data_IF_836998345847
#
_entry.id   IF_836998345847
#
_cell.length_a   1.000
_cell.length_b   1.000
_cell.length_c   1.000
_cell.angle_alpha   90.00
_cell.angle_beta   90.00
_cell.angle_gamma   90.00
#
_symmetry.space_group_name_H-M   'P 1'
#
loop_
_entity.id
_entity.type
_entity.pdbx_description
1 polymer ?
#
# COMPACT_ATOMS: atom_id res chain seq x y z
N UNK A 1 16.95 -25.31 -12.78
CA UNK A 1 17.42 -25.41 -11.44
C UNK A 1 18.99 -25.23 -11.10
N UNK A 2 18.67 -26.99 -11.53
CA UNK A 2 20.50 -27.63 -11.39
C UNK A 2 21.22 -26.85 -12.05
N UNK A 3 20.75 -26.37 -13.44
CA UNK A 3 21.92 -26.01 -13.95
C UNK A 3 22.09 -24.67 -13.65
N UNK A 4 21.73 -23.41 -12.99
CA UNK A 4 22.02 -22.17 -12.76
C UNK A 4 22.56 -22.94 -11.12
N UNK A 5 22.60 -23.54 -10.07
CA UNK A 5 23.52 -24.12 -8.94
C UNK A 5 24.70 -24.20 -9.55
N UNK A 6 24.66 -25.10 -10.52
CA UNK A 6 26.61 -25.49 -11.15
C UNK A 6 26.89 -24.12 -11.91
N UNK A 7 26.20 -23.98 -12.76
CA UNK A 7 27.01 -21.85 -13.02
C UNK A 7 27.56 -21.58 -12.19
N UNK A 8 27.15 -21.27 -10.93
CA UNK A 8 27.19 -20.21 -10.19
C UNK A 8 28.15 -20.40 -8.77
N UNK A 9 27.66 -21.96 -8.54
CA UNK A 9 28.15 -23.20 -7.91
C UNK A 9 28.17 -22.66 -6.54
N UNK A 10 26.75 -22.74 -6.69
CA UNK A 10 25.89 -22.84 -5.52
C UNK A 10 25.64 -24.01 -4.60
N UNK A 11 25.26 -24.00 -3.38
CA UNK A 11 25.03 -25.21 -2.88
C UNK A 11 23.30 -25.24 -2.61
N UNK A 12 22.99 -23.76 -2.95
CA UNK A 12 20.93 -24.02 -2.54
C UNK A 12 20.69 -22.64 -3.40
N UNK A 13 19.28 -22.58 -4.30
CA UNK A 13 18.59 -21.78 -4.48
C UNK A 13 17.20 -21.74 -3.87
N UNK A 14 16.76 -20.82 -3.52
CA UNK A 14 15.31 -20.30 -2.69
C UNK A 14 14.78 -18.79 -3.66
N UNK A 15 13.58 -19.51 -4.53
CA UNK A 15 13.08 -18.76 -5.05
C UNK A 15 11.67 -17.92 -3.54
N UNK A 16 11.58 -16.48 -4.02
CA UNK A 16 11.10 -16.15 -3.06
C UNK A 16 10.08 -14.72 -3.97
N UNK A 17 8.64 -14.75 -3.46
CA UNK A 17 8.10 -13.61 -4.07
C UNK A 17 8.59 -12.55 -3.75
N UNK A 18 8.95 -11.26 -4.81
CA UNK A 18 9.44 -10.10 -4.87
C UNK A 18 8.72 -9.37 -3.38
N UNK A 19 7.73 -9.50 -3.70
CA UNK A 19 7.38 -8.62 -2.13
C UNK A 19 7.21 -9.59 -0.45
N UNK A 20 7.73 -10.61 -0.67
CA UNK A 20 8.59 -11.51 0.69
C UNK A 20 9.75 -10.92 0.79
N UNK A 21 10.55 -10.41 -0.03
CA UNK A 21 12.14 -10.44 -0.09
C UNK A 21 11.98 -8.49 0.16
N UNK A 22 10.89 -7.79 -0.21
CA UNK A 22 11.19 -6.64 1.03
C UNK A 22 10.70 -6.62 2.09
N UNK A 23 9.99 -7.49 2.15
CA UNK A 23 9.47 -7.56 3.76
C UNK A 23 10.15 -8.08 4.58
N UNK A 24 11.20 -8.88 3.87
CA UNK A 24 12.32 -9.32 4.78
C UNK A 24 13.64 -8.64 4.83
N UNK A 25 13.59 -7.96 4.12
CA UNK A 25 14.65 -6.70 4.09
C UNK A 25 14.82 -5.74 5.36
N UNK A 26 13.39 -5.27 5.49
CA UNK A 26 12.82 -4.81 6.81
C UNK A 26 12.59 -5.47 7.90
N UNK A 27 13.41 -6.96 8.28
CA UNK A 27 13.62 -7.24 9.24
C UNK A 27 14.28 -7.04 10.51
N UNK A 28 15.49 -6.04 9.92
CA UNK A 28 16.86 -4.89 10.68
C UNK A 28 15.56 -4.05 11.84
N UNK A 29 15.27 -3.37 10.67
CA UNK A 29 14.12 -2.32 11.54
C UNK A 29 13.26 -2.66 11.96
N UNK A 30 12.11 -3.70 11.66
CA UNK A 30 11.66 -4.24 12.95
C UNK A 30 12.05 -4.92 13.92
N UNK A 31 13.02 -5.45 14.04
CA UNK A 31 13.83 -5.90 15.53
C UNK A 31 14.36 -4.45 15.86
N UNK A 32 14.82 -3.46 15.26
CA UNK A 32 14.92 -2.01 16.18
C UNK A 32 13.54 -1.34 16.91
N UNK A 33 12.68 -1.46 15.87
CA UNK A 33 10.80 -0.94 17.18
C UNK A 33 11.10 -2.28 17.93
N UNK A 34 11.84 -3.42 17.62
CA UNK A 34 11.25 -4.67 18.46
C UNK A 34 12.15 -4.42 20.02
N UNK A 35 13.38 -3.77 20.25
CA UNK A 35 14.01 -3.23 20.66
C UNK A 35 13.80 -1.59 21.68
N UNK A 36 12.80 -1.42 21.30
CA UNK A 36 12.50 0.03 21.74
C UNK A 36 13.78 1.09 21.09
N UNK A 37 14.35 0.98 19.71
CA UNK A 37 15.07 2.30 19.71
C UNK A 37 14.31 3.54 19.24
N UNK A 38 14.76 4.65 19.62
CA UNK A 38 14.29 5.79 18.97
C UNK A 38 13.83 6.11 18.05
N UNK A 39 13.08 5.68 16.92
CA UNK A 39 12.58 5.97 15.50
C UNK A 39 12.68 7.71 14.92
N UNK A 40 14.12 8.08 14.94
CA UNK A 40 14.48 9.45 15.03
C UNK A 40 14.59 9.35 13.14
N UNK A 41 14.78 10.70 12.77
CA UNK A 41 14.97 10.47 10.87
C UNK A 41 16.20 10.06 10.80
N UNK A 42 17.48 9.97 11.40
CA UNK A 42 18.45 9.15 11.19
C UNK A 42 18.70 7.65 11.23
N UNK A 43 17.51 7.42 12.13
CA UNK A 43 17.81 5.69 11.93
C UNK A 43 16.33 5.73 10.48
N UNK A 44 15.24 6.55 10.58
CA UNK A 44 14.41 6.39 9.16
C UNK A 44 15.38 6.51 7.92
N UNK A 45 16.35 7.49 7.58
CA UNK A 45 16.81 7.88 7.15
C UNK A 45 18.01 6.65 6.26
N UNK A 46 18.69 5.87 7.35
CA UNK A 46 19.39 4.37 7.52
C UNK A 46 18.10 3.05 6.45
N UNK A 47 17.34 3.34 6.93
CA UNK A 47 16.18 2.33 6.16
C UNK A 47 15.94 3.03 5.15
N UNK A 48 16.00 4.16 4.01
CA UNK A 48 15.37 4.88 3.11
C UNK A 48 13.96 4.65 3.52
N UNK A 49 13.36 5.47 5.09
CA UNK A 49 11.96 5.26 5.26
C UNK A 49 11.67 6.93 5.91
N UNK A 50 9.90 7.27 4.86
CA UNK A 50 10.25 8.75 5.65
C UNK A 50 8.92 8.43 5.53
N UNK A 51 8.17 9.04 6.95
CA UNK A 51 7.44 9.16 7.68
C UNK A 51 6.11 9.95 7.19
N UNK A 52 4.99 8.85 7.07
CA UNK A 52 3.53 9.65 6.23
C UNK A 52 2.75 9.72 7.37
N UNK A 53 2.63 9.56 8.39
CA UNK A 53 1.59 9.00 9.83
C UNK A 53 2.52 8.91 10.95
N UNK A 54 2.38 9.75 11.77
CA UNK A 54 2.83 9.64 12.97
C UNK A 54 2.57 9.02 14.36
N UNK A 55 2.93 7.71 14.80
CA UNK A 55 2.22 7.09 15.74
C UNK A 55 3.65 6.63 16.60
N UNK A 56 3.12 5.73 17.55
CA UNK A 56 4.02 4.51 18.39
C UNK A 56 3.70 3.27 18.29
N UNK A 57 4.83 2.70 17.91
CA UNK A 57 4.75 1.22 17.67
C UNK A 57 4.08 0.47 18.88
N UNK A 58 3.34 -0.65 18.40
CA UNK A 58 3.28 -1.50 19.88
C UNK A 58 4.57 -2.65 19.90
N UNK A 59 5.12 -2.98 20.53
CA UNK A 59 6.72 -3.49 20.28
C UNK A 59 6.20 -5.33 19.77
N UNK A 60 6.80 -6.18 19.48
CA UNK A 60 6.44 -7.59 18.98
C UNK A 60 4.89 -7.39 18.12
N UNK A 61 4.35 -6.22 17.89
CA UNK A 61 3.03 -6.85 17.01
C UNK A 61 3.96 -6.70 15.89
N UNK A 62 3.09 -7.29 14.77
CA UNK A 62 2.81 -7.58 13.34
C UNK A 62 3.24 -6.22 12.79
N UNK A 63 4.12 -6.16 11.78
CA UNK A 63 4.19 -4.78 11.11
C UNK A 63 3.96 -5.49 9.49
N UNK A 64 2.88 -4.51 9.01
CA UNK A 64 2.55 -4.62 7.77
C UNK A 64 3.52 -4.08 6.67
N UNK A 65 3.35 -4.79 5.92
CA UNK A 65 4.38 -4.12 4.34
C UNK A 65 3.18 -4.17 2.94
N UNK A 66 3.32 -3.22 2.47
CA UNK A 66 1.87 -3.31 1.75
C UNK A 66 2.37 -1.98 0.89
N UNK A 67 2.13 -2.37 -0.41
CA UNK A 67 2.57 -0.97 -1.46
C UNK A 67 1.77 -1.41 -3.21
N UNK A 68 1.50 -0.28 -3.39
CA UNK A 68 1.05 -0.26 -4.69
C UNK A 68 1.86 -0.34 -5.69
N UNK A 69 2.28 -1.22 -7.57
CA UNK A 69 3.11 -1.23 -7.86
C UNK A 69 1.89 -1.51 -9.28
N UNK A 70 3.00 -2.92 -9.94
CA UNK A 70 2.46 -2.92 -11.18
C UNK A 70 0.51 -4.28 -10.89
N UNK A 71 1.16 -4.42 -9.63
CA UNK A 71 -0.15 -4.97 -8.52
C UNK A 71 -0.12 -4.56 -7.51
N UNK A 72 -1.00 -4.91 -6.32
CA UNK A 72 -0.47 -4.93 -4.71
C UNK A 72 -0.58 -5.76 -4.27
N UNK A 73 1.00 -5.26 -3.60
CA UNK A 73 1.95 -6.59 -2.59
C UNK A 73 1.08 -6.36 -0.97
N UNK A 74 0.95 -7.33 -0.43
CA UNK A 74 0.69 -7.37 1.18
C UNK A 74 1.41 -8.57 1.73
N UNK A 75 2.05 -8.28 2.58
CA UNK A 75 2.83 -8.78 3.28
C UNK A 75 3.12 -8.67 4.84
N UNK A 76 2.92 -9.66 5.80
CA UNK A 76 2.87 -9.44 7.68
C UNK A 76 4.40 -10.18 7.84
N UNK A 77 5.11 -8.92 8.72
CA UNK A 77 6.42 -9.45 9.31
C UNK A 77 5.89 -9.70 10.44
N UNK A 78 6.81 -10.55 10.97
CA UNK A 78 6.64 -11.05 12.22
C UNK A 78 8.03 -11.24 13.24
N UNK A 79 7.85 -11.32 14.23
CA UNK A 79 8.73 -12.03 15.18
C UNK A 79 8.77 -12.66 15.92
N UNK A 80 9.17 -13.98 15.51
CA UNK A 80 9.15 -15.75 16.46
C UNK A 80 10.40 -15.23 17.10
N UNK A 81 10.35 -15.53 18.90
CA UNK A 81 11.74 -15.98 19.21
C UNK A 81 12.99 -15.31 18.43
N UNK A 82 12.69 -14.01 17.82
CA UNK A 82 14.33 -13.11 17.35
C UNK A 82 14.16 -13.47 15.78
N UNK A 83 13.63 -14.77 15.32
CA UNK A 83 13.62 -14.81 14.08
C UNK A 83 12.15 -13.71 13.02
N UNK A 84 13.18 -12.98 12.42
CA UNK A 84 11.81 -12.29 11.47
C UNK A 84 10.97 -13.48 10.37
N UNK A 85 9.48 -13.61 10.43
CA UNK A 85 8.74 -14.75 9.66
C UNK A 85 7.82 -13.54 9.03
N UNK A 86 8.32 -13.48 7.68
CA UNK A 86 7.54 -13.05 6.15
C UNK A 86 5.93 -13.88 6.43
N UNK A 87 4.83 -13.83 6.48
CA UNK A 87 3.61 -14.46 6.23
C UNK A 87 3.22 -13.66 4.79
N UNK A 88 3.18 -14.17 3.72
CA UNK A 88 3.18 -14.25 2.38
C UNK A 88 1.47 -14.63 2.31
N UNK A 89 0.59 -13.68 1.70
CA UNK A 89 -0.89 -13.53 1.27
C UNK A 89 -0.96 -12.93 0.18
N UNK A 90 -2.20 -13.45 -0.63
CA UNK A 90 -2.63 -12.27 -2.05
C UNK A 90 -3.84 -11.25 -0.74
N UNK A 91 -3.19 -10.33 0.07
CA UNK A 91 -4.09 -10.17 0.21
C UNK A 91 -4.84 -8.69 -0.77
N UNK A 92 -4.20 -8.07 -1.43
CA UNK A 92 -4.34 -7.47 -2.77
C UNK A 92 -5.41 -7.88 -3.67
N UNK A 93 -5.88 -9.28 -3.73
CA UNK A 93 -7.16 -9.88 -4.36
C UNK A 93 -8.07 -9.85 -3.30
N UNK A 94 -8.34 -9.70 -2.26
CA UNK A 94 -9.46 -9.42 -1.38
C UNK A 94 -10.36 -7.93 -1.83
N UNK A 95 -11.80 -8.96 -1.87
CA UNK A 95 -12.62 -7.57 -2.34
C UNK A 95 -12.44 -5.88 -1.80
N UNK A 96 -12.87 -5.32 -2.83
CA UNK A 96 -13.18 -3.95 -2.31
C UNK A 96 -14.14 -3.84 -1.71
N UNK A 97 -13.97 -2.52 -0.47
CA UNK A 97 -15.00 -2.61 0.40
C UNK A 97 -15.31 -0.86 0.30
N UNK A 98 -16.19 -0.65 -0.59
CA UNK A 98 -16.15 1.09 -0.65
C UNK A 98 -17.65 1.30 0.64
N UNK A 99 -16.72 2.93 0.97
CA UNK A 99 -16.59 3.60 2.53
C UNK A 99 -17.65 4.82 1.81
N UNK A 100 -17.43 5.60 0.72
CA UNK A 100 -18.52 6.63 0.47
C UNK A 100 -19.50 6.17 -0.96
N UNK A 101 -20.46 7.21 -1.06
CA UNK A 101 -21.16 7.11 -2.42
C UNK A 101 -20.31 6.89 -3.57
N UNK A 102 -19.02 8.22 -3.87
CA UNK A 102 -18.53 8.13 -4.78
C UNK A 102 -17.15 6.44 -4.99
N UNK A 103 -17.19 5.80 -4.06
CA UNK A 103 -16.66 4.51 -3.88
C UNK A 103 -17.47 3.69 -4.59
N UNK A 104 -18.74 3.38 -3.89
CA UNK A 104 -19.85 2.95 -4.68
C UNK A 104 -20.25 3.30 -6.21
N UNK A 105 -20.21 4.26 -6.22
CA UNK A 105 -20.22 4.70 -7.93
C UNK A 105 -19.48 4.12 -8.90
N UNK A 106 -17.65 4.36 -8.00
CA UNK A 106 -16.60 3.79 -8.33
C UNK A 106 -16.99 1.77 -8.79
N UNK A 107 -17.41 1.31 -7.73
CA UNK A 107 -17.52 -0.10 -7.35
C UNK A 107 -18.09 -0.73 -8.45
N UNK A 108 -19.63 -0.02 -8.67
CA UNK A 108 -20.75 -0.27 -9.98
C UNK A 108 -20.05 0.06 -11.28
N UNK A 109 -19.41 1.12 -11.79
CA UNK A 109 -18.60 1.39 -12.96
C UNK A 109 -17.91 -0.02 -12.89
N UNK A 110 -16.97 -0.77 -12.41
CA UNK A 110 -15.85 -1.55 -12.31
C UNK A 110 -16.63 -2.87 -12.60
N UNK A 111 -17.59 -3.23 -11.92
CA UNK A 111 -18.67 -4.57 -11.98
C UNK A 111 -19.21 -4.78 -13.47
N UNK A 112 -18.84 -3.42 -14.18
CA UNK A 112 -19.52 -3.63 -15.56
C UNK A 112 -18.47 -4.17 -16.65
N UNK A 113 -17.14 -4.40 -15.86
CA UNK A 113 -16.09 -4.84 -16.87
C UNK A 113 -15.23 -6.45 -15.71
N UNK A 114 -15.85 -6.42 -14.54
CA UNK A 114 -15.34 -7.36 -13.87
C UNK A 114 -16.43 -8.43 -12.75
N UNK A 115 -15.87 -9.55 -12.48
CA UNK A 115 -17.20 -10.35 -11.56
C UNK A 115 -16.76 -10.15 -10.85
N UNK A 116 -15.25 -9.67 -10.42
CA UNK A 116 -14.69 -9.69 -9.06
C UNK A 116 -14.09 -7.99 -9.03
N UNK A 117 -14.32 -7.15 -8.30
CA UNK A 117 -13.50 -6.03 -8.06
C UNK A 117 -12.73 -6.34 -6.53
N UNK A 118 -11.47 -6.39 -6.56
CA UNK A 118 -10.09 -6.72 -5.66
C UNK A 118 -9.72 -5.21 -5.58
N UNK A 119 -9.16 -5.24 -4.47
CA UNK A 119 -8.22 -3.72 -4.09
C UNK A 119 -7.01 -2.88 -4.76
N UNK A 120 -6.73 -4.64 -5.49
CA UNK A 120 -5.39 -4.50 -6.35
C UNK A 120 -6.38 -3.95 -7.74
N UNK A 121 -7.30 -3.97 -8.13
CA UNK A 121 -8.14 -3.67 -9.34
C UNK A 121 -8.44 -2.06 -9.41
N UNK A 122 -7.83 -1.93 -8.32
CA UNK A 122 -8.18 -0.08 -7.97
C UNK A 122 -7.18 0.45 -7.19
N UNK A 123 -6.26 -0.02 -6.66
CA UNK A 123 -4.99 0.36 -5.69
C UNK A 123 -3.67 -0.45 -6.59
N UNK A 124 -3.26 0.03 -8.17
CA UNK A 124 -2.20 -0.35 -8.33
C UNK A 124 -1.82 0.99 -9.65
N UNK A 125 -1.09 0.63 -10.72
CA UNK A 125 -0.84 1.37 -11.79
C UNK A 125 -2.40 1.21 -12.71
N UNK A 126 -2.80 0.20 -12.80
CA UNK A 126 -3.66 -0.59 -13.81
C UNK A 126 -4.85 0.07 -13.22
N UNK A 127 -5.16 0.19 -11.65
CA UNK A 127 -6.30 0.89 -10.69
C UNK A 127 -6.25 2.37 -10.86
N UNK A 128 -5.37 2.85 -11.05
CA UNK A 128 -5.27 4.32 -11.44
C UNK A 128 -6.05 4.56 -13.21
N UNK A 129 -5.39 3.79 -14.02
CA UNK A 129 -6.17 4.28 -15.19
C UNK A 129 -7.65 3.66 -15.09
N UNK A 130 -8.28 2.66 -14.33
CA UNK A 130 -9.83 2.44 -13.72
C UNK A 130 -10.23 3.90 -13.60
N UNK A 131 -9.43 4.13 -12.13
CA UNK A 131 -10.37 5.16 -11.51
C UNK A 131 -10.68 6.32 -12.55
N UNK A 132 -9.38 6.97 -13.13
CA UNK A 132 -9.24 8.09 -14.45
C UNK A 132 -10.28 7.47 -15.62
N UNK A 133 -10.79 6.83 -16.33
CA UNK A 133 -12.01 6.25 -17.04
C UNK A 133 -13.23 6.36 -16.13
N UNK A 134 -13.64 6.39 -15.19
CA UNK A 134 -14.66 6.34 -14.70
C UNK A 134 -14.93 7.93 -13.86
N UNK A 135 -13.78 8.46 -13.31
CA UNK A 135 -14.18 10.02 -13.58
C UNK A 135 -14.32 10.95 -14.53
N UNK A 136 -13.63 10.32 -15.67
CA UNK A 136 -13.98 10.93 -17.03
C UNK A 136 -15.32 10.50 -17.51
N UNK A 137 -16.02 9.39 -17.14
CA UNK A 137 -17.01 8.93 -17.69
C UNK A 137 -18.26 10.10 -16.36
N UNK A 138 -17.64 10.46 -15.33
CA UNK A 138 -18.80 11.10 -13.96
C UNK A 138 -18.62 12.32 -14.86
N UNK A 139 -17.73 12.97 -15.22
CA UNK A 139 -17.84 14.26 -15.53
C UNK A 139 -18.10 14.84 -17.08
N UNK A 140 -18.79 13.27 -17.30
CA UNK A 140 -19.26 13.70 -19.00
C UNK A 140 -17.96 14.19 -19.91
N UNK A 141 -16.74 13.72 -19.64
CA UNK A 141 -15.81 14.24 -20.33
C UNK A 141 -15.00 13.25 -21.89
N UNK A 142 -14.66 13.69 -22.44
CA UNK A 142 -13.55 12.70 -23.25
C UNK A 142 -13.10 11.65 -22.36
N UNK A 143 -12.95 10.64 -22.86
CA UNK A 143 -11.74 9.62 -22.32
C UNK A 143 -10.85 9.43 -23.25
N UNK A 144 -9.12 9.99 -22.67
CA UNK A 144 -8.07 9.70 -23.32
C UNK A 144 -7.63 8.33 -22.54
N UNK A 145 -7.27 7.18 -23.39
CA UNK A 145 -6.73 6.01 -22.47
C UNK A 145 -5.28 6.27 -22.44
N UNK A 146 -4.96 7.06 -21.54
CA UNK A 146 -3.87 7.23 -20.42
C UNK A 146 -3.33 6.73 -19.86
N UNK A 147 -1.82 5.89 -19.79
CA UNK A 147 -1.05 5.21 -18.93
C UNK A 147 -0.74 5.91 -17.31
N UNK A 148 -0.87 5.71 -16.35
CA UNK A 148 -0.63 5.51 -15.19
C UNK A 148 0.19 6.44 -15.12
N UNK A 149 1.65 6.54 -15.47
CA UNK A 149 2.56 7.53 -15.57
C UNK A 149 2.38 8.37 -15.38
N UNK A 150 1.34 8.75 -16.86
CA UNK A 150 0.55 10.30 -17.42
C UNK A 150 -0.21 10.89 -16.75
N UNK A 151 -0.93 10.23 -16.26
CA UNK A 151 -1.89 10.57 -15.37
C UNK A 151 -1.32 10.86 -14.26
N UNK A 152 -0.15 10.49 -13.24
CA UNK A 152 0.59 10.60 -12.52
C UNK A 152 1.09 11.93 -12.77
N UNK A 153 1.30 12.77 -13.88
CA UNK A 153 2.47 13.95 -14.12
C UNK A 153 1.27 14.26 -14.16
N UNK A 154 0.20 14.70 -14.63
CA UNK A 154 -0.79 15.36 -15.13
C UNK A 154 -1.76 15.93 -13.91
N UNK A 155 -1.28 14.99 -12.80
CA UNK A 155 -2.27 15.20 -11.66
C UNK A 155 -0.96 16.12 -10.63
N UNK A 156 0.17 15.73 -10.99
CA UNK A 156 0.80 16.79 -10.35
C UNK A 156 0.87 17.93 -11.04
N UNK A 157 0.77 18.27 -12.05
CA UNK A 157 1.21 19.49 -13.01
C UNK A 157 -1.08 20.70 -12.88
N UNK A 158 -1.45 19.49 -12.09
CA UNK A 158 -2.78 20.40 -11.53
C UNK A 158 -3.88 19.97 -12.47
N UNK A 159 -3.88 19.16 -13.51
CA UNK A 159 -5.04 18.58 -14.38
C UNK A 159 -5.91 17.78 -14.05
N UNK A 160 -7.51 18.43 -13.35
CA UNK A 160 -8.18 18.39 -12.22
C UNK A 160 -8.55 17.03 -11.91
N UNK A 161 -9.06 16.52 -13.71
CA UNK A 161 -9.50 15.37 -13.52
C UNK A 161 -8.23 14.38 -12.81
N UNK A 162 -7.04 14.03 -13.47
CA UNK A 162 -6.08 13.57 -12.91
C UNK A 162 -5.83 13.55 -11.53
N UNK A 163 -5.98 14.95 -10.89
CA UNK A 163 -5.70 14.88 -9.51
C UNK A 163 -6.98 14.58 -8.88
N UNK A 164 -7.38 14.35 -9.37
CA UNK A 164 -9.35 13.87 -8.29
C UNK A 164 -8.72 12.68 -8.42
N UNK A 165 -8.68 11.87 -9.87
CA UNK A 165 -7.91 10.09 -9.89
C UNK A 165 -6.87 9.87 -8.62
N UNK A 166 -6.06 10.25 -8.58
CA UNK A 166 -5.06 10.23 -7.52
C UNK A 166 -5.29 10.93 -6.01
N UNK A 167 -6.03 11.55 -6.00
CA UNK A 167 -6.70 11.77 -4.75
C UNK A 167 -7.95 11.06 -4.32
N UNK A 168 -8.80 10.30 -5.31
CA UNK A 168 -9.33 9.30 -4.92
C UNK A 168 -8.74 7.55 -4.96
N UNK A 169 -7.65 7.23 -5.53
CA UNK A 169 -7.01 6.42 -5.04
C UNK A 169 -6.08 6.35 -4.03
N UNK A 170 -5.61 7.37 -3.33
CA UNK A 170 -5.55 7.38 -2.03
C UNK A 170 -6.21 7.49 -1.09
N UNK A 171 -7.29 7.87 -1.21
CA UNK A 171 -8.31 7.74 -0.07
C UNK A 171 -8.74 6.33 0.18
N UNK A 172 -9.14 5.46 -0.76
CA UNK A 172 -9.28 4.12 -0.82
C UNK A 172 -8.20 3.05 -0.24
N UNK A 173 -6.88 3.48 -0.99
CA UNK A 173 -5.37 2.85 0.03
C UNK A 173 -5.46 2.96 1.34
N UNK A 174 -5.86 4.34 1.81
CA UNK A 174 -5.97 4.41 3.10
C UNK A 174 -7.16 3.31 3.96
N UNK A 175 -8.52 3.29 3.29
CA UNK A 175 -9.12 2.58 4.02
C UNK A 175 -8.81 1.02 3.81
N UNK A 176 -7.75 0.69 2.83
CA UNK A 176 -7.75 -0.93 2.44
C UNK A 176 -6.40 -1.20 3.62
N UNK A 177 -5.34 -0.13 3.98
CA UNK A 177 -4.38 -0.39 4.72
C UNK A 177 -4.80 -0.47 6.63
N UNK A 178 -5.66 0.22 6.60
CA UNK A 178 -6.70 0.07 8.08
C UNK A 178 -7.27 -1.00 8.49
N UNK A 179 -8.11 -1.54 7.16
CA UNK A 179 -8.56 -2.87 7.02
C UNK A 179 -7.79 -3.91 7.15
N UNK A 180 -6.69 -3.97 6.84
CA UNK A 180 -5.52 -5.46 7.08
C UNK A 180 -5.12 -5.14 8.77
N UNK A 181 -4.54 -3.81 8.66
CA UNK A 181 -4.27 -3.13 10.18
C UNK A 181 -5.33 -4.24 11.18
N UNK A 182 -6.43 -3.66 11.48
CA UNK A 182 -7.67 -4.63 12.09
C UNK A 182 -7.21 -6.16 11.56
N UNK A 183 -7.24 -6.79 10.88
CA UNK A 183 -7.21 -7.83 10.43
C UNK A 183 -5.96 -8.80 11.03
N UNK A 184 -4.85 -7.94 11.05
CA UNK A 184 -3.90 -9.10 11.05
C UNK A 184 -2.88 -8.67 12.36
N UNK A 185 -3.37 -7.21 12.86
CA UNK A 185 -2.93 -6.86 14.22
C UNK A 185 -1.47 -6.17 14.29
N UNK A 186 -1.56 -5.11 12.95
CA UNK A 186 -0.39 -4.65 12.40
C UNK A 186 0.10 -3.64 13.46
N UNK A 187 0.21 -3.57 14.09
CA UNK A 187 0.29 -2.63 15.63
C UNK A 187 1.67 -1.78 15.70
N UNK A 188 2.81 -2.99 14.89
CA UNK A 188 4.01 -2.02 15.11
C UNK A 188 4.43 -1.45 14.03
N UNK A 189 3.53 -1.08 13.22
CA UNK A 189 3.51 -0.60 11.94
C UNK A 189 3.55 -0.52 10.58
N UNK A 190 2.82 0.03 9.54
CA UNK A 190 3.17 -0.01 8.07
C UNK A 190 4.12 0.55 7.62
N UNK A 191 4.84 0.02 6.44
CA UNK A 191 5.94 -0.05 5.59
C UNK A 191 5.62 0.33 4.51
N UNK A 192 4.90 1.22 3.41
CA UNK A 192 4.33 1.49 2.21
C UNK A 192 5.15 1.31 1.53
N UNK A 193 5.69 0.38 0.44
CA UNK A 193 6.67 -0.21 -0.58
C UNK A 193 6.20 0.15 -1.81
N UNK A 194 6.80 -0.30 -2.83
CA UNK A 194 6.28 -0.08 -4.67
C UNK A 194 6.76 1.62 -4.81
N UNK A 195 6.71 1.85 -6.23
CA UNK A 195 7.28 3.03 -7.04
C UNK A 195 6.12 4.08 -7.13
N UNK A 196 5.05 3.73 -7.08
CA UNK A 196 3.86 4.84 -7.41
C UNK A 196 3.74 6.00 -6.08
N UNK A 197 3.73 5.26 -5.02
CA UNK A 197 3.64 6.53 -3.35
C UNK A 197 4.52 7.30 -3.07
N UNK A 198 6.08 6.85 -3.74
CA UNK A 198 6.95 8.28 -3.22
C UNK A 198 7.14 8.92 -5.09
N UNK A 199 6.35 9.02 -5.88
CA UNK A 199 6.16 9.65 -7.63
C UNK A 199 4.99 10.83 -6.61
N UNK A 200 4.05 10.14 -6.37
CA UNK A 200 2.39 11.06 -5.90
C UNK A 200 2.84 11.42 -4.57
N UNK A 201 3.85 11.28 -3.55
CA UNK A 201 3.74 11.54 -2.32
C UNK A 201 3.03 13.08 -1.81
N UNK A 202 3.35 14.42 -3.06
CA UNK A 202 2.74 15.78 -3.06
C UNK A 202 1.22 15.63 -2.67
N UNK A 203 1.00 14.69 -3.57
CA UNK A 203 -0.89 14.49 -3.61
C UNK A 203 -1.18 13.94 -2.27
N UNK A 204 -0.64 12.94 -2.17
CA UNK A 204 -0.82 11.38 -0.79
C UNK A 204 -0.72 12.68 0.41
N UNK A 205 0.07 13.20 0.56
CA UNK A 205 -0.56 14.39 1.59
C UNK A 205 -1.43 15.67 1.66
N UNK A 206 -2.13 15.61 0.52
CA UNK A 206 -3.31 16.61 0.01
C UNK A 206 -4.59 15.87 0.00
N UNK A 207 -4.63 14.97 0.59
CA UNK A 207 -5.03 13.78 -0.22
C UNK A 207 -6.39 13.19 1.34
N UNK A 208 -7.74 12.71 0.44
CA UNK A 208 -8.25 12.09 2.17
C UNK A 208 -7.86 10.88 2.83
N UNK A 209 -5.90 10.16 2.61
CA UNK A 209 -5.64 9.25 2.59
C UNK A 209 -5.70 8.62 4.59
N UNK A 210 -5.10 9.78 4.84
CA UNK A 210 -5.10 9.67 6.70
C UNK A 210 -6.86 9.58 7.35
N UNK A 211 -7.26 10.70 6.69
CA UNK A 211 -8.79 10.73 6.86
C UNK A 211 -9.32 9.13 6.74
N UNK A 212 -9.40 8.65 5.69
CA UNK A 212 -10.07 7.62 5.17
C UNK A 212 -9.45 6.44 6.20
N UNK A 213 -7.88 6.08 6.67
CA UNK A 213 -7.04 5.36 7.05
C UNK A 213 -7.43 4.88 8.93
N UNK A 214 -8.07 6.80 9.22
CA UNK A 214 -8.85 6.35 10.92
C UNK A 214 -10.37 6.31 10.68
N UNK A 215 -10.79 6.28 9.23
CA UNK A 215 -12.31 6.24 9.31
C UNK A 215 -12.85 4.55 9.96
N UNK A 216 -12.19 4.37 11.04
CA UNK A 216 -12.60 3.03 11.69
C UNK A 216 -13.69 2.77 12.58
N UNK A 217 -14.61 3.88 12.99
CA UNK A 217 -15.94 4.22 14.17
C UNK A 217 -15.27 3.86 15.15
N UNK A 218 -15.89 2.70 16.31
CA UNK A 218 -15.26 2.35 17.65
C UNK A 218 -13.59 1.42 17.05
N UNK A 219 -13.04 1.84 16.30
CA UNK A 219 -11.97 1.57 16.34
C UNK A 219 -10.55 2.23 15.66
N UNK A 220 -10.93 3.70 15.93
CA UNK A 220 -10.53 4.83 15.64
C UNK A 220 -9.21 5.09 16.41
N UNK A 221 -9.18 4.32 17.88
CA UNK A 221 -7.95 4.72 18.71
C UNK A 221 -6.87 3.64 18.47
N UNK A 222 -7.58 2.57 18.06
CA UNK A 222 -6.73 1.29 17.26
C UNK A 222 -5.62 1.79 16.54
N UNK A 223 -6.15 2.17 15.16
CA UNK A 223 -5.54 2.47 13.90
C UNK A 223 -5.10 3.75 14.35
N UNK A 224 -5.04 4.95 14.97
CA UNK A 224 -4.56 6.24 15.38
C UNK A 224 -2.79 6.17 15.47
N UNK A 225 -3.12 5.09 16.38
CA UNK A 225 -1.31 4.74 17.29
C UNK A 225 -0.84 4.30 16.19
N UNK A 226 -0.91 3.41 14.96
CA UNK A 226 -0.34 2.77 14.16
C UNK A 226 0.67 4.23 13.26
N UNK A 227 1.71 4.14 13.35
CA UNK A 227 2.94 4.62 12.57
C UNK A 227 2.78 4.11 10.75
N UNK A 228 3.33 5.06 9.81
CA UNK A 228 2.69 4.34 8.51
C UNK A 228 4.51 5.07 7.95
N UNK A 229 4.88 4.95 7.27
CA UNK A 229 6.60 4.90 6.92
C UNK A 229 6.19 4.77 5.26
#
# INVERSE_FOLDING_TARGET
>A
QSDFLKYFNLNKLIFVNDFVAQCLSLASFYRDISENKVLNDKLLNYYDLKTIKNGTPIKNAPLLVTGPGTGLGVCTLLNINNYPLAIEGEGGHSSFAPNSDLEIELLQHLRKKYDHVSNERIVSGSGIEEIYEFICFKHKSPFENLKAPIIGENAINGEPKAYETIKLFFSIFGTMISSIILINGAQSGVVIAGGITPKLQSILNKSDFELNLLNKGRRYDYVKTVPIW
#
